data_IF_315667721931
#
_entry.id   IF_315667721931
#
_cell.length_a   1.000
_cell.length_b   1.000
_cell.length_c   1.000
_cell.angle_alpha   90.00
_cell.angle_beta   90.00
_cell.angle_gamma   90.00
#
_symmetry.space_group_name_H-M   'P 1'
#
loop_
_entity.id
_entity.type
_entity.pdbx_description
1 polymer ?
#
# COMPACT_ATOMS: atom_id res chain seq x y z
N UNK A 1 1.77 -182.58 71.62
CA UNK A 1 2.35 -181.78 72.82
C UNK A 1 3.33 -180.33 72.13
N UNK A 2 2.99 -179.17 73.05
CA UNK A 2 2.73 -177.52 72.50
C UNK A 2 3.64 -177.38 71.69
N UNK A 3 3.59 -177.09 70.40
CA UNK A 3 4.45 -175.95 70.26
C UNK A 3 3.89 -174.61 70.49
N UNK A 4 4.28 -173.60 70.97
CA UNK A 4 3.75 -172.58 71.05
C UNK A 4 4.38 -171.55 69.87
N UNK A 5 3.19 -171.16 69.17
CA UNK A 5 3.65 -170.46 67.75
C UNK A 5 3.47 -168.74 67.93
N UNK A 6 3.68 -167.61 67.46
CA UNK A 6 4.39 -166.65 68.02
C UNK A 6 3.38 -165.74 67.42
N UNK A 7 3.08 -164.66 67.94
CA UNK A 7 1.96 -163.82 67.60
C UNK A 7 1.89 -163.27 65.93
N UNK A 8 1.74 -163.33 65.25
CA UNK A 8 1.59 -162.39 63.74
C UNK A 8 1.77 -160.87 64.02
N UNK A 9 2.53 -159.92 63.82
CA UNK A 9 2.88 -158.48 63.74
C UNK A 9 2.49 -158.20 62.60
N UNK A 10 1.59 -157.84 61.87
CA UNK A 10 1.90 -156.97 60.24
C UNK A 10 3.10 -156.33 59.68
N UNK A 11 3.30 -156.69 59.08
CA UNK A 11 4.74 -155.99 58.47
C UNK A 11 4.25 -154.79 57.65
N UNK A 12 4.72 -153.37 58.19
CA UNK A 12 4.87 -151.73 57.67
C UNK A 12 5.04 -152.37 56.23
N UNK A 13 3.84 -151.19 55.47
CA UNK A 13 3.83 -151.59 54.36
C UNK A 13 5.15 -150.95 53.31
N UNK A 14 6.12 -151.77 52.22
CA UNK A 14 7.22 -151.51 51.55
C UNK A 14 7.02 -149.81 50.73
N UNK A 15 7.94 -149.48 51.12
CA UNK A 15 7.77 -148.14 50.19
C UNK A 15 7.81 -147.78 48.56
N UNK A 16 7.16 -147.04 48.31
CA UNK A 16 7.12 -146.85 47.02
C UNK A 16 8.26 -146.96 45.90
N UNK A 17 9.03 -147.60 45.07
CA UNK A 17 9.90 -147.71 44.31
C UNK A 17 9.00 -146.19 43.67
N UNK A 18 10.05 -145.36 43.33
CA UNK A 18 10.22 -144.30 42.46
C UNK A 18 11.63 -144.48 41.06
N UNK A 19 11.57 -144.70 40.07
CA UNK A 19 12.87 -144.74 39.31
C UNK A 19 13.61 -143.51 39.27
N UNK A 20 14.93 -143.86 39.26
CA UNK A 20 15.73 -142.78 38.96
C UNK A 20 15.76 -142.16 37.76
N UNK A 21 15.61 -140.96 37.55
CA UNK A 21 15.62 -140.26 36.01
C UNK A 21 16.86 -141.17 34.92
N UNK A 22 16.64 -141.34 33.77
CA UNK A 22 17.36 -142.06 32.85
C UNK A 22 17.21 -141.08 31.87
N UNK A 23 17.88 -140.37 32.05
CA UNK A 23 17.91 -139.42 30.74
C UNK A 23 19.43 -138.01 31.12
N UNK A 24 20.05 -137.86 30.00
CA UNK A 24 20.92 -136.74 30.47
C UNK A 24 20.58 -135.17 30.06
N UNK A 25 20.77 -134.48 31.34
CA UNK A 25 19.86 -133.13 30.97
C UNK A 25 21.25 -132.42 30.41
N UNK A 26 20.55 -131.76 29.07
CA UNK A 26 21.41 -130.71 28.72
C UNK A 26 20.45 -129.46 28.78
N UNK A 27 21.26 -128.19 28.72
CA UNK A 27 20.57 -127.13 28.89
C UNK A 27 21.45 -126.46 27.69
N UNK A 28 20.47 -125.66 26.82
CA UNK A 28 21.28 -124.56 25.61
C UNK A 28 20.96 -123.32 26.16
N UNK A 29 21.90 -122.04 26.23
CA UNK A 29 21.61 -120.75 26.99
C UNK A 29 22.59 -120.05 25.82
N UNK A 30 21.71 -119.41 25.13
CA UNK A 30 22.12 -118.02 24.15
C UNK A 30 23.15 -117.07 25.40
N UNK A 31 23.73 -116.31 25.07
CA UNK A 31 24.96 -115.43 25.66
C UNK A 31 24.73 -114.18 25.11
N UNK A 32 24.88 -113.36 25.64
CA UNK A 32 24.87 -112.21 25.47
C UNK A 32 25.58 -111.42 24.01
N UNK A 33 25.02 -111.05 23.29
CA UNK A 33 26.00 -110.72 21.87
C UNK A 33 26.18 -112.04 21.16
N UNK A 34 25.64 -113.17 20.91
CA UNK A 34 25.69 -114.14 20.23
C UNK A 34 25.05 -114.27 18.85
N UNK A 35 24.03 -113.67 19.08
CA UNK A 35 22.84 -113.16 17.93
C UNK A 35 22.76 -111.90 17.57
N UNK A 36 23.85 -111.15 17.46
CA UNK A 36 24.37 -109.70 17.21
C UNK A 36 24.37 -110.23 15.50
N UNK A 37 23.21 -109.35 14.97
CA UNK A 37 23.93 -108.50 13.58
C UNK A 37 23.94 -107.14 13.11
N UNK A 38 25.18 -106.93 12.57
CA UNK A 38 26.04 -105.89 12.79
C UNK A 38 24.60 -104.77 12.28
N UNK A 39 24.57 -105.28 10.61
CA UNK A 39 23.91 -104.73 9.36
C UNK A 39 22.59 -104.73 9.99
N UNK A 40 21.92 -105.20 10.74
CA UNK A 40 20.73 -104.78 11.18
C UNK A 40 20.24 -104.11 12.08
N UNK A 41 21.40 -103.98 13.11
CA UNK A 41 20.67 -103.24 14.54
C UNK A 41 21.40 -101.19 14.13
N UNK A 42 22.22 -101.64 12.85
CA UNK A 42 23.10 -100.50 12.49
C UNK A 42 22.04 -98.91 11.76
N UNK A 43 20.82 -99.90 11.26
CA UNK A 43 20.05 -99.16 9.94
C UNK A 43 19.21 -98.03 10.71
N UNK A 44 18.33 -98.06 11.84
CA UNK A 44 17.66 -97.27 12.70
C UNK A 44 18.25 -96.29 13.17
N UNK A 45 19.47 -96.62 13.57
CA UNK A 45 20.83 -95.18 13.57
C UNK A 45 21.47 -94.37 12.60
N UNK A 46 21.80 -94.76 11.14
CA UNK A 46 21.87 -94.44 9.96
C UNK A 46 21.01 -93.64 9.73
N UNK A 47 19.54 -94.38 9.43
CA UNK A 47 18.63 -93.66 9.31
C UNK A 47 17.93 -91.65 9.58
N UNK A 48 18.41 -92.56 11.78
CA UNK A 48 17.89 -91.37 11.89
C UNK A 48 19.14 -90.22 11.88
N UNK A 49 20.11 -90.50 11.55
CA UNK A 49 21.56 -89.65 11.37
C UNK A 49 21.18 -89.04 10.27
N UNK A 50 21.50 -89.67 9.38
CA UNK A 50 21.44 -89.11 7.53
C UNK A 50 19.85 -88.18 7.72
N UNK A 51 19.01 -88.67 8.11
CA UNK A 51 17.66 -88.31 8.32
C UNK A 51 18.10 -87.07 8.62
N UNK A 52 18.37 -86.46 9.87
CA UNK A 52 18.32 -85.54 10.66
C UNK A 52 19.42 -84.14 10.23
N UNK A 53 20.50 -84.96 9.75
CA UNK A 53 21.87 -84.03 9.13
C UNK A 53 21.05 -83.55 7.74
N UNK A 54 19.92 -84.39 6.72
CA UNK A 54 19.58 -83.92 5.83
C UNK A 54 18.48 -82.69 6.25
N UNK A 55 18.17 -82.83 6.95
CA UNK A 55 16.92 -81.99 7.40
C UNK A 55 17.43 -80.96 8.15
N UNK A 56 17.93 -80.59 9.20
CA UNK A 56 18.99 -79.47 9.59
C UNK A 56 19.72 -79.01 8.56
N UNK A 57 20.37 -79.59 7.48
CA UNK A 57 21.00 -78.67 6.76
C UNK A 57 19.73 -78.04 5.09
N UNK A 58 18.76 -78.36 5.40
CA UNK A 58 17.57 -77.92 4.54
C UNK A 58 17.20 -77.06 4.71
N UNK A 59 17.30 -76.97 6.71
CA UNK A 59 16.28 -75.75 7.49
C UNK A 59 17.18 -74.75 7.51
N UNK A 60 18.72 -75.15 7.41
CA UNK A 60 19.86 -73.80 7.10
C UNK A 60 19.68 -73.15 6.08
N UNK A 61 19.87 -73.91 4.90
CA UNK A 61 19.72 -73.36 3.60
C UNK A 61 19.25 -72.57 2.83
N UNK A 62 17.63 -73.22 3.90
CA UNK A 62 15.90 -72.16 3.38
C UNK A 62 16.12 -70.92 4.55
N UNK A 63 16.77 -71.16 5.49
CA UNK A 63 16.78 -69.60 6.67
C UNK A 63 18.14 -68.88 5.95
N UNK A 64 18.71 -69.15 5.48
CA UNK A 64 19.86 -68.46 5.31
C UNK A 64 19.80 -67.48 3.59
N UNK A 65 18.20 -67.97 2.71
CA UNK A 65 18.07 -67.65 1.59
C UNK A 65 17.34 -66.98 1.74
N UNK A 66 16.46 -66.87 3.04
CA UNK A 66 15.47 -65.80 3.38
C UNK A 66 15.64 -64.91 3.77
N UNK A 67 16.96 -64.99 4.79
CA UNK A 67 17.45 -64.45 5.21
C UNK A 67 18.23 -63.04 4.20
N UNK A 68 18.77 -63.42 3.18
CA UNK A 68 20.04 -62.78 2.03
C UNK A 68 18.58 -62.29 1.08
N UNK A 69 17.27 -62.44 1.06
CA UNK A 69 15.97 -62.17 0.66
C UNK A 69 15.53 -60.77 1.22
N UNK A 70 15.26 -61.01 2.49
CA UNK A 70 15.46 -59.97 3.47
C UNK A 70 16.07 -58.80 3.91
N UNK A 71 17.56 -59.14 3.65
CA UNK A 71 18.69 -58.20 3.62
C UNK A 71 18.01 -57.66 2.11
N UNK A 72 18.60 -58.11 1.01
CA UNK A 72 18.27 -57.26 -0.08
C UNK A 72 17.19 -56.33 -0.46
N UNK A 73 15.99 -56.70 0.26
CA UNK A 73 14.64 -56.32 0.44
C UNK A 73 15.28 -54.81 1.04
N UNK A 74 15.34 -55.07 2.56
CA UNK A 74 15.63 -53.54 3.00
C UNK A 74 16.76 -52.73 2.31
N UNK A 75 17.89 -53.11 1.98
CA UNK A 75 19.11 -52.35 1.58
C UNK A 75 18.25 -51.59 -0.07
N UNK A 76 16.83 -52.50 -0.72
CA UNK A 76 16.64 -51.20 -1.76
C UNK A 76 15.86 -50.51 -0.86
N UNK A 77 14.60 -50.71 -0.07
CA UNK A 77 14.24 -50.03 0.75
C UNK A 77 14.68 -48.97 1.30
N UNK A 78 15.58 -48.83 1.50
CA UNK A 78 16.79 -47.79 2.08
C UNK A 78 17.19 -46.94 1.19
N UNK A 79 17.90 -47.48 0.29
CA UNK A 79 18.41 -46.70 -1.01
C UNK A 79 17.13 -45.76 -1.64
N UNK A 80 16.14 -45.98 -2.07
CA UNK A 80 14.99 -45.36 -2.22
C UNK A 80 14.18 -44.79 -1.35
N UNK A 81 14.49 -45.08 -0.42
CA UNK A 81 14.21 -44.07 0.88
C UNK A 81 15.22 -42.86 1.19
N UNK A 82 16.39 -43.25 0.91
CA UNK A 82 17.32 -42.09 1.49
C UNK A 82 17.03 -41.20 -0.36
N UNK A 83 17.01 -41.47 -1.31
CA UNK A 83 16.92 -40.95 -2.25
C UNK A 83 15.73 -39.83 -2.55
N UNK A 84 14.36 -40.18 -2.23
CA UNK A 84 13.37 -39.80 -2.03
C UNK A 84 13.56 -38.33 -0.90
N UNK A 85 14.29 -39.05 0.35
CA UNK A 85 14.90 -37.49 1.15
C UNK A 85 15.11 -36.72 0.45
N UNK A 86 16.26 -36.98 -0.19
CA UNK A 86 17.11 -35.84 -0.53
C UNK A 86 16.59 -35.19 -1.52
N UNK A 87 15.25 -35.46 -2.63
CA UNK A 87 14.83 -35.06 -3.51
C UNK A 87 13.35 -34.25 -2.62
N UNK A 88 12.85 -34.82 -1.66
CA UNK A 88 12.05 -33.67 -1.05
C UNK A 88 12.75 -32.42 -0.06
N UNK A 89 13.96 -33.03 0.66
CA UNK A 89 15.07 -31.61 0.88
C UNK A 89 15.50 -30.60 -0.14
N UNK A 90 15.79 -31.13 -1.43
CA UNK A 90 16.09 -30.33 -2.56
C UNK A 90 14.70 -29.68 -2.47
N UNK A 91 13.56 -29.65 -2.63
CA UNK A 91 12.27 -29.31 -3.08
C UNK A 91 11.75 -28.66 -2.17
N UNK A 92 11.93 -28.92 -0.84
CA UNK A 92 11.87 -27.85 0.23
C UNK A 92 12.52 -26.36 0.19
N UNK A 93 13.97 -27.00 0.15
CA UNK A 93 15.28 -25.61 0.01
C UNK A 93 14.29 -24.71 -1.38
N UNK A 94 13.82 -24.83 -2.55
CA UNK A 94 14.15 -24.55 -3.70
C UNK A 94 12.75 -23.65 -3.38
N UNK A 95 11.36 -24.42 -2.59
CA UNK A 95 10.14 -23.54 -2.22
C UNK A 95 10.08 -22.68 -1.06
N UNK A 96 11.29 -22.52 -0.41
CA UNK A 96 11.54 -22.07 1.23
C UNK A 96 12.58 -20.21 0.03
N UNK A 97 13.46 -20.61 -0.76
CA UNK A 97 13.78 -19.75 -1.64
C UNK A 97 12.83 -18.76 -2.54
N UNK A 98 11.67 -19.72 -2.80
CA UNK A 98 11.17 -19.54 -3.92
C UNK A 98 9.65 -18.05 -2.90
N UNK A 99 9.30 -18.87 -1.97
CA UNK A 99 8.66 -18.41 -0.94
C UNK A 99 9.23 -16.95 -0.28
N UNK A 100 10.04 -16.91 0.21
CA UNK A 100 11.05 -15.75 0.24
C UNK A 100 11.01 -14.51 -0.44
N UNK A 101 11.31 -14.78 -1.84
CA UNK A 101 11.85 -14.02 -2.72
C UNK A 101 9.81 -13.38 -2.73
N UNK A 102 9.05 -14.13 -2.91
CA UNK A 102 8.00 -13.74 -3.29
C UNK A 102 6.87 -12.97 -2.01
N UNK A 103 7.57 -13.07 -1.06
CA UNK A 103 6.67 -12.30 0.28
C UNK A 103 8.02 -10.59 0.30
N UNK A 104 9.40 -11.15 -0.15
CA UNK A 104 10.00 -9.69 -0.66
C UNK A 104 9.47 -9.31 -1.72
N UNK A 105 9.06 -9.72 -2.89
CA UNK A 105 8.44 -8.78 -4.06
C UNK A 105 7.32 -8.26 -3.44
N UNK A 106 6.05 -8.93 -2.58
CA UNK A 106 4.80 -8.87 -1.71
C UNK A 106 4.81 -7.34 -1.44
N UNK A 107 6.22 -7.52 -0.43
CA UNK A 107 6.56 -6.37 0.43
C UNK A 107 6.65 -5.06 -0.39
N UNK A 108 7.76 -5.35 -1.31
CA UNK A 108 7.94 -3.94 -2.51
C UNK A 108 6.67 -3.44 -3.27
N UNK A 109 6.15 -4.34 -3.63
CA UNK A 109 4.43 -3.47 -4.00
C UNK A 109 3.59 -3.21 -3.12
N UNK A 110 3.84 -3.79 -2.06
CA UNK A 110 2.80 -2.98 -1.07
C UNK A 110 3.17 -1.74 -0.37
N UNK A 111 4.59 -1.29 -0.29
CA UNK A 111 4.84 -0.29 -0.28
C UNK A 111 4.95 0.79 -2.01
N UNK A 112 5.48 0.33 -2.56
CA UNK A 112 4.64 1.19 -4.00
C UNK A 112 3.74 1.41 -3.75
N UNK A 113 2.47 0.60 -4.01
CA UNK A 113 1.00 0.96 -3.80
C UNK A 113 0.87 2.17 -2.49
N UNK A 114 1.21 1.60 -1.70
CA UNK A 114 1.03 2.63 -0.46
C UNK A 114 1.68 4.20 -0.64
N UNK A 115 3.03 4.22 -1.43
CA UNK A 115 3.69 5.65 -1.52
C UNK A 115 2.97 6.43 -2.90
N UNK A 116 2.45 5.26 -3.86
CA UNK A 116 1.45 5.74 -5.30
C UNK A 116 0.19 6.12 -4.53
N UNK A 117 -0.43 5.72 -4.02
CA UNK A 117 -1.90 6.29 -3.08
C UNK A 117 -1.82 6.92 -2.87
N UNK A 118 -0.56 7.40 -1.58
CA UNK A 118 -0.52 9.00 -0.67
C UNK A 118 -0.82 9.84 -2.06
N UNK A 119 0.74 10.05 -2.82
CA UNK A 119 0.69 10.92 -4.06
C UNK A 119 -0.44 11.35 -4.49
N UNK A 120 -0.98 10.49 -5.22
CA UNK A 120 -2.51 10.69 -5.80
C UNK A 120 -3.05 11.25 -5.23
N UNK A 121 -3.24 11.27 -3.53
CA UNK A 121 -4.27 11.69 -2.97
C UNK A 121 -3.73 13.26 -2.81
N UNK A 122 -2.35 12.89 -2.56
CA UNK A 122 -1.62 14.85 -2.29
C UNK A 122 -1.97 15.32 -3.43
N UNK A 123 -2.34 14.87 -4.74
CA UNK A 123 -2.09 15.46 -6.44
C UNK A 123 -3.99 15.67 -6.39
N UNK A 124 -4.54 14.79 -5.62
CA UNK A 124 -5.55 14.96 -5.65
C UNK A 124 -6.70 16.20 -4.85
N UNK A 125 -5.67 16.83 -4.05
CA UNK A 125 -6.06 17.28 -2.72
C UNK A 125 -5.43 18.77 -3.01
N UNK A 126 -4.73 19.33 -3.91
CA UNK A 126 -3.73 20.07 -4.58
C UNK A 126 -4.74 20.85 -5.83
N UNK A 127 -4.74 19.78 -6.58
CA UNK A 127 -5.79 20.26 -8.00
C UNK A 127 -7.52 20.87 -7.27
N UNK A 128 -8.11 19.84 -5.81
CA UNK A 128 -9.28 20.16 -5.84
C UNK A 128 -8.82 22.12 -4.74
N UNK A 129 -7.87 21.50 -3.87
CA UNK A 129 -7.74 23.18 -3.25
C UNK A 129 -7.12 24.45 -4.39
N UNK A 130 -6.95 23.64 -5.65
CA UNK A 130 -6.13 25.02 -6.86
C UNK A 130 -7.55 25.70 -7.45
N UNK A 131 -8.82 24.71 -7.42
CA UNK A 131 -9.35 25.03 -8.25
C UNK A 131 -10.57 25.18 -7.47
N UNK A 132 -10.76 24.88 -6.09
CA UNK A 132 -11.67 25.72 -4.94
C UNK A 132 -11.44 27.46 -4.85
N UNK A 133 -10.09 27.00 -4.95
CA UNK A 133 -9.35 28.51 -4.68
C UNK A 133 -9.35 29.65 -5.77
N UNK A 134 -9.80 29.68 -6.43
CA UNK A 134 -9.53 29.95 -8.49
C UNK A 134 -11.20 30.39 -8.24
N UNK A 135 -12.29 29.87 -8.01
CA UNK A 135 -13.25 30.43 -7.78
C UNK A 135 -13.33 31.15 -6.76
N UNK A 136 -13.21 31.06 -5.66
CA UNK A 136 -13.55 31.19 -4.24
C UNK A 136 -12.97 32.61 -4.15
N UNK A 137 -11.43 33.19 -4.50
CA UNK A 137 -10.73 34.09 -4.23
C UNK A 137 -11.62 35.17 -5.22
N UNK A 138 -12.08 35.42 -6.49
CA UNK A 138 -13.02 36.19 -6.97
C UNK A 138 -14.10 36.57 -6.58
N UNK A 139 -14.76 35.77 -5.79
CA UNK A 139 -16.44 35.66 -5.11
C UNK A 139 -15.95 36.44 -4.00
N UNK A 140 -14.92 35.98 -3.21
CA UNK A 140 -14.97 37.09 -2.23
C UNK A 140 -14.03 38.24 -1.97
N UNK A 141 -13.21 38.47 -3.04
CA UNK A 141 -12.68 39.75 -3.50
C UNK A 141 -13.97 40.94 -3.87
N UNK A 142 -14.62 40.45 -4.42
CA UNK A 142 -16.02 40.93 -5.15
C UNK A 142 -16.99 41.38 -4.34
N UNK A 143 -17.31 40.40 -3.16
CA UNK A 143 -18.17 40.99 -2.13
C UNK A 143 -17.87 41.94 -1.02
N UNK A 144 -16.17 41.77 -1.37
CA UNK A 144 -15.72 42.34 -0.53
C UNK A 144 -15.13 44.27 -1.32
N UNK A 145 -15.28 44.13 -1.80
CA UNK A 145 -15.39 44.78 -3.35
C UNK A 145 -17.02 46.08 -2.87
N UNK A 146 -17.96 45.06 -3.13
CA UNK A 146 -19.42 45.59 -2.92
C UNK A 146 -19.60 46.27 -1.81
N UNK A 147 -19.05 45.14 -0.63
CA UNK A 147 -19.01 45.62 0.88
C UNK A 147 -18.45 46.70 0.97
N UNK A 148 -17.33 47.77 0.34
CA UNK A 148 -17.31 49.37 0.30
C UNK A 148 -15.97 48.86 1.05
N UNK A 149 -15.04 47.87 1.57
CA UNK A 149 -13.69 47.84 2.36
C UNK A 149 -12.83 48.01 1.55
N UNK A 150 -12.83 47.81 -0.18
CA UNK A 150 -11.67 47.95 -1.30
C UNK A 150 -12.21 49.38 -1.26
N UNK A 151 -11.58 50.68 -0.97
CA UNK A 151 -11.53 51.73 -1.33
C UNK A 151 -10.33 52.81 -1.82
N UNK A 152 -10.39 53.31 -3.09
CA UNK A 152 -8.77 53.90 -3.46
C UNK A 152 -8.67 55.11 -2.02
N UNK A 153 -7.42 55.31 -1.33
CA UNK A 153 -6.79 55.77 -0.65
C UNK A 153 -7.33 57.44 -1.45
N UNK A 154 -7.35 57.82 -2.77
CA UNK A 154 -6.95 58.82 -2.98
C UNK A 154 -8.32 59.64 -3.06
N UNK A 155 -9.39 58.42 -3.34
CA UNK A 155 -10.34 59.04 -3.87
C UNK A 155 -11.17 59.10 -2.12
N UNK A 156 -11.01 58.34 -1.14
CA UNK A 156 -11.37 58.96 0.28
C UNK A 156 -10.67 59.97 0.89
N UNK A 157 -9.57 60.37 0.56
CA UNK A 157 -8.72 61.69 1.32
C UNK A 157 -9.65 62.84 0.61
N UNK A 158 -9.91 62.61 -0.87
CA UNK A 158 -11.01 63.43 -1.95
C UNK A 158 -12.15 63.89 -0.81
N UNK A 159 -13.08 62.93 -0.67
CA UNK A 159 -14.40 62.45 0.41
C UNK A 159 -14.36 63.57 1.40
N UNK A 160 -13.34 62.82 1.92
CA UNK A 160 -13.08 63.29 3.73
C UNK A 160 -12.25 64.24 3.67
N UNK A 161 -11.16 64.57 3.26
CA UNK A 161 -10.26 65.64 4.18
C UNK A 161 -10.67 66.72 2.14
N UNK A 162 -10.46 66.88 1.11
CA UNK A 162 -10.79 68.07 0.46
C UNK A 162 -12.42 68.29 0.46
N UNK A 163 -13.55 67.43 -0.14
CA UNK A 163 -14.46 68.20 -0.48
C UNK A 163 -15.27 69.09 1.15
N UNK A 164 -14.77 68.95 2.29
CA UNK A 164 -15.19 69.30 3.53
C UNK A 164 -14.43 70.48 3.55
N UNK A 165 -13.27 70.44 3.19
CA UNK A 165 -12.57 71.83 3.25
C UNK A 165 -12.63 72.70 2.20
N UNK A 166 -13.51 72.22 0.90
CA UNK A 166 -13.84 73.22 -0.03
C UNK A 166 -15.00 73.72 0.20
N UNK A 167 -15.90 72.79 0.56
CA UNK A 167 -17.30 73.62 0.80
C UNK A 167 -17.12 74.66 2.59
N UNK A 168 -16.56 74.46 3.22
CA UNK A 168 -16.24 75.28 3.99
C UNK A 168 -15.54 76.53 3.67
N UNK A 169 -14.39 76.45 2.69
CA UNK A 169 -13.92 77.38 2.40
C UNK A 169 -14.86 78.57 1.13
N UNK A 170 -16.12 77.72 0.45
CA UNK A 170 -17.15 78.18 -0.56
C UNK A 170 -18.14 78.99 0.41
N UNK A 171 -18.13 78.51 1.74
CA UNK A 171 -19.14 78.73 2.98
C UNK A 171 -18.46 80.17 3.72
N UNK A 172 -17.31 80.43 4.01
CA UNK A 172 -16.34 81.50 4.08
C UNK A 172 -16.54 82.64 3.24
N UNK A 173 -16.53 81.95 1.51
CA UNK A 173 -16.76 83.25 0.49
C UNK A 173 -17.99 83.69 1.04
N UNK A 174 -19.09 83.04 0.75
CA UNK A 174 -20.59 83.60 0.93
C UNK A 174 -20.09 84.25 2.08
N UNK A 175 -19.83 84.27 3.33
CA UNK A 175 -20.22 84.73 4.22
C UNK A 175 -19.41 85.82 4.05
N UNK A 176 -18.29 86.15 4.17
CA UNK A 176 -17.72 87.41 3.07
C UNK A 176 -18.51 88.61 2.51
N UNK A 177 -19.09 87.64 1.50
CA UNK A 177 -20.30 88.15 0.35
C UNK A 177 -21.59 88.49 0.91
N UNK A 178 -22.18 88.26 1.84
CA UNK A 178 -23.17 88.51 2.95
C UNK A 178 -22.76 89.62 4.12
N UNK A 179 -21.30 89.67 4.48
CA UNK A 179 -21.08 91.07 5.26
C UNK A 179 -21.13 91.97 4.16
N UNK A 180 -20.23 91.58 2.79
CA UNK A 180 -20.32 92.99 1.82
C UNK A 180 -21.15 93.51 1.85
N UNK A 181 -22.25 92.32 1.49
CA UNK A 181 -23.98 92.85 1.24
C UNK A 181 -24.58 93.63 2.37
N UNK A 182 -24.46 93.33 3.35
CA UNK A 182 -25.23 94.07 4.73
C UNK A 182 -24.73 95.34 5.01
N UNK A 183 -22.89 95.21 4.82
CA UNK A 183 -22.29 96.65 4.78
C UNK A 183 -22.54 97.63 4.21
N UNK A 184 -22.33 97.20 2.93
CA UNK A 184 -22.61 97.85 1.43
C UNK A 184 -24.45 98.79 2.25
N UNK A 185 -25.56 97.76 2.27
CA UNK A 185 -26.55 98.22 2.50
C UNK A 185 -26.83 99.57 3.82
N UNK A 186 -26.06 98.94 4.57
CA UNK A 186 -25.53 99.84 5.82
C UNK A 186 -25.30 100.80 5.35
N UNK A 187 -24.16 101.33 4.18
CA UNK A 187 -23.48 102.54 4.03
C UNK A 187 -24.82 103.35 2.73
N UNK A 188 -25.52 102.30 1.84
CA UNK A 188 -26.78 102.64 1.77
C UNK A 188 -27.58 103.57 2.61
N UNK A 189 -28.01 102.87 3.66
CA UNK A 189 -28.63 103.68 4.63
C UNK A 189 -28.60 105.04 4.92
N UNK A 190 -27.32 104.72 5.00
CA UNK A 190 -26.81 105.81 6.11
C UNK A 190 -26.34 107.14 4.82
N UNK A 191 -25.97 106.66 3.74
CA UNK A 191 -26.01 107.73 3.22
C UNK A 191 -27.24 108.33 2.56
N UNK A 192 -28.45 107.78 2.68
CA UNK A 192 -29.95 108.21 2.26
C UNK A 192 -30.34 108.80 3.67
N UNK A 193 -30.32 108.84 4.67
CA UNK A 193 -30.21 109.05 5.98
C UNK A 193 -29.78 110.84 6.07
N UNK A 194 -28.16 110.21 5.55
CA UNK A 194 -27.49 111.84 5.59
C UNK A 194 -27.95 112.74 4.70
N UNK A 195 -28.74 112.26 3.50
CA UNK A 195 -29.41 112.95 2.42
C UNK A 195 -30.46 113.86 2.49
N UNK A 196 -31.24 112.94 3.36
CA UNK A 196 -32.47 113.54 4.05
C UNK A 196 -32.50 114.43 5.18
N UNK A 197 -31.28 114.37 6.00
CA UNK A 197 -31.18 115.51 6.78
C UNK A 197 -30.20 116.61 6.21
N UNK A 198 -29.61 116.50 4.98
CA UNK A 198 -28.79 117.66 4.63
C UNK A 198 -30.39 118.23 3.53
N UNK A 199 -31.38 117.66 2.95
CA UNK A 199 -32.48 118.18 2.75
C UNK A 199 -33.35 119.21 3.74
N UNK A 200 -33.35 118.29 5.09
CA UNK A 200 -34.39 119.38 6.32
C UNK A 200 -32.91 120.94 6.42
N UNK A 201 -31.66 120.59 5.96
CA UNK A 201 -31.19 121.69 6.43
C UNK A 201 -30.93 122.51 5.02
N UNK A 202 -31.76 122.19 4.34
CA UNK A 202 -31.43 123.22 3.23
C UNK A 202 -33.25 123.95 2.84
N UNK A 203 -33.85 123.74 3.21
CA UNK A 203 -35.25 124.58 3.13
C UNK A 203 -35.00 125.99 3.23
N UNK A 204 -33.92 126.49 4.58
CA UNK A 204 -33.34 127.40 5.11
C UNK A 204 -32.07 128.48 4.55
N UNK A 205 -31.82 128.40 2.87
CA UNK A 205 -31.70 129.31 1.75
C UNK A 205 -30.86 128.63 0.52
N UNK A 206 -31.73 129.08 -0.89
CA UNK A 206 -31.30 128.70 -2.00
C UNK A 206 -31.13 130.17 -2.16
N UNK A 207 -30.93 130.72 -3.29
CA UNK A 207 -30.89 130.19 -4.62
C UNK A 207 -29.58 130.35 -5.89
N UNK A 208 -29.01 129.76 -6.85
CA UNK A 208 -29.13 130.18 -8.17
C UNK A 208 -28.07 130.99 -8.51
N UNK A 209 -26.94 131.50 -9.73
CA UNK A 209 -27.13 130.78 -10.73
C UNK A 209 -25.85 131.03 -11.91
N UNK A 210 -25.83 129.92 -13.01
CA UNK A 210 -24.55 130.04 -14.09
C UNK A 210 -25.15 131.17 -14.73
N UNK A 211 -23.97 132.08 -16.07
CA UNK A 211 -23.45 130.92 -17.19
C UNK A 211 -22.04 131.47 -17.43
N UNK A 212 -21.52 130.56 -18.38
CA UNK A 212 -21.19 130.37 -19.84
C UNK A 212 -19.76 131.18 -20.34
N UNK A 213 -18.68 130.36 -20.83
CA UNK A 213 -18.52 130.74 -22.41
C UNK A 213 -17.12 130.45 -22.97
N UNK A 214 -17.15 129.73 -23.91
CA UNK A 214 -15.78 129.58 -25.06
C UNK A 214 -14.96 128.14 -25.06
N UNK A 215 -14.69 127.53 -26.29
CA UNK A 215 -13.93 126.06 -26.40
C UNK A 215 -12.35 126.22 -26.91
N UNK A 216 -11.96 125.08 -26.44
CA UNK A 216 -10.90 124.59 -27.43
C UNK A 216 -10.00 123.56 -27.41
N UNK A 217 -10.04 122.73 -28.31
CA UNK A 217 -8.89 120.87 -28.15
C UNK A 217 -7.36 121.37 -28.11
N UNK A 218 -6.22 120.50 -28.70
CA UNK A 218 -6.73 118.98 -28.85
C UNK A 218 -5.67 118.37 -28.43
N UNK A 219 -5.73 116.76 -28.96
CA UNK A 219 -4.47 115.66 -28.28
C UNK A 219 -3.31 115.73 -28.47
N UNK A 220 -1.95 114.82 -28.19
CA UNK A 220 -2.15 113.56 -28.68
C UNK A 220 -0.97 112.58 -28.30
N UNK A 221 -1.16 110.86 -28.06
CA UNK A 221 -0.13 110.19 -28.35
C UNK A 221 0.88 109.91 -27.41
N UNK A 222 1.52 109.16 -26.39
CA UNK A 222 2.04 107.93 -27.78
C UNK A 222 2.55 107.01 -26.70
N UNK A 223 2.83 105.86 -27.36
CA UNK A 223 3.39 104.43 -26.41
C UNK A 223 5.48 104.85 -26.34
N UNK A 224 5.57 104.32 -25.54
CA UNK A 224 6.84 102.63 -26.42
C UNK A 224 6.52 101.40 -25.48
N UNK A 225 6.69 99.91 -25.45
CA UNK A 225 7.30 98.95 -26.12
C UNK A 225 8.47 98.25 -25.90
N UNK A 226 8.31 97.39 -25.63
CA UNK A 226 9.77 96.65 -26.14
C UNK A 226 9.99 95.09 -25.06
N UNK A 227 10.09 94.05 -26.29
CA UNK A 227 10.94 93.04 -25.95
C UNK A 227 10.26 92.41 -25.05
N UNK A 228 10.49 90.52 -25.49
CA UNK A 228 11.53 89.68 -26.14
C UNK A 228 11.07 88.28 -26.89
N UNK A 229 11.45 87.77 -28.03
CA UNK A 229 11.11 86.42 -29.01
C UNK A 229 11.84 85.15 -28.81
N UNK A 230 11.72 84.64 -29.69
CA UNK A 230 12.23 82.79 -29.32
C UNK A 230 11.50 81.98 -28.74
N UNK A 231 10.82 80.81 -29.20
CA UNK A 231 11.17 80.32 -30.25
C UNK A 231 12.12 78.78 -30.17
N UNK A 232 11.54 77.80 -30.10
CA UNK A 232 11.69 76.39 -31.09
C UNK A 232 10.86 75.06 -30.92
N UNK A 233 10.82 74.39 -32.01
CA UNK A 233 10.20 73.06 -32.21
C UNK A 233 11.37 72.10 -31.43
N UNK A 234 11.07 71.13 -31.29
CA UNK A 234 11.78 69.41 -31.70
C UNK A 234 10.86 68.38 -31.92
N UNK A 235 11.41 67.21 -32.65
CA UNK A 235 11.11 66.27 -33.26
C UNK A 235 11.79 64.72 -32.97
N UNK A 236 11.35 63.67 -33.22
CA UNK A 236 11.08 62.30 -32.84
C UNK A 236 12.39 61.90 -33.50
N UNK A 237 12.98 60.47 -33.31
CA UNK A 237 12.65 59.20 -34.00
C UNK A 237 12.59 57.86 -33.17
N UNK A 238 12.08 56.74 -33.76
CA UNK A 238 12.16 55.60 -34.34
C UNK A 238 14.08 55.03 -33.77
N UNK A 239 13.87 53.21 -33.54
CA UNK A 239 13.37 51.92 -34.45
C UNK A 239 14.08 50.61 -33.56
N UNK A 240 13.29 49.78 -33.93
CA UNK A 240 13.79 48.26 -34.56
C UNK A 240 13.00 47.08 -34.56
N UNK A 241 13.25 46.04 -34.91
CA UNK A 241 12.94 44.54 -34.75
C UNK A 241 14.01 43.51 -35.18
N UNK A 242 13.70 42.37 -35.41
CA UNK A 242 12.97 41.20 -34.93
C UNK A 242 13.80 39.93 -34.49
N UNK A 243 13.22 38.86 -33.78
CA UNK A 243 13.80 37.62 -33.71
C UNK A 243 12.94 36.64 -33.33
N UNK A 244 13.17 34.96 -33.58
CA UNK A 244 12.06 34.42 -34.40
C UNK A 244 12.44 32.89 -33.73
N UNK A 245 10.97 31.81 -34.01
CA UNK A 245 11.47 30.27 -33.82
C UNK A 245 11.52 29.68 -32.54
N UNK A 246 10.32 28.40 -33.10
CA UNK A 246 10.18 27.27 -31.71
C UNK A 246 9.73 27.01 -30.73
N UNK A 247 9.29 26.37 -30.19
CA UNK A 247 9.29 24.68 -30.39
C UNK A 247 7.41 24.42 -30.50
N UNK A 248 6.90 23.55 -30.93
CA UNK A 248 5.72 22.75 -30.88
C UNK A 248 5.79 21.62 -30.29
N UNK A 249 5.94 21.19 -28.85
CA UNK A 249 5.72 19.63 -28.69
C UNK A 249 4.80 19.45 -27.99
N UNK A 250 4.16 18.02 -28.80
CA UNK A 250 3.18 17.47 -27.97
C UNK A 250 3.15 16.52 -27.11
N UNK A 251 2.71 16.82 -26.19
CA UNK A 251 2.78 15.22 -24.89
C UNK A 251 1.34 14.46 -25.19
N UNK A 252 1.59 13.83 -26.62
CA UNK A 252 1.73 12.27 -26.46
C UNK A 252 2.59 11.47 -25.72
N UNK A 253 1.67 11.44 -24.20
CA UNK A 253 2.39 10.43 -23.77
C UNK A 253 1.53 8.83 -23.30
N UNK A 254 2.53 7.85 -24.26
CA UNK A 254 1.95 6.64 -24.83
C UNK A 254 1.52 5.46 -23.44
N UNK A 255 0.41 5.10 -24.70
CA UNK A 255 -0.52 3.50 -23.42
C UNK A 255 1.01 2.98 -23.20
N UNK A 256 0.94 2.10 -22.09
CA UNK A 256 1.57 1.07 -21.60
C UNK A 256 1.14 0.04 -22.59
N UNK A 257 1.70 -0.24 -23.28
CA UNK A 257 2.74 -1.83 -24.06
C UNK A 257 1.77 -2.37 -23.55
N UNK A 258 0.27 -3.25 -23.91
CA UNK A 258 0.70 -4.60 -24.32
C UNK A 258 0.17 -5.81 -23.88
N UNK A 259 -0.27 -5.70 -22.66
CA UNK A 259 -0.28 -7.09 -21.58
C UNK A 259 -1.49 -7.67 -21.72
N UNK A 260 -1.86 -7.95 -23.33
CA UNK A 260 -3.11 -8.43 -23.61
C UNK A 260 -2.38 -10.26 -24.57
N UNK A 261 -1.86 -10.81 -24.31
CA UNK A 261 -1.50 -12.28 -24.82
C UNK A 261 -0.75 -13.12 -23.93
N UNK A 262 -1.61 -13.47 -23.06
CA UNK A 262 -1.14 -14.75 -22.55
C UNK A 262 -2.10 -15.55 -20.66
N UNK A 263 -3.25 -14.93 -21.30
CA UNK A 263 -4.34 -15.75 -20.29
C UNK A 263 -4.86 -16.71 -20.71
N UNK A 264 -5.37 -18.30 -20.22
CA UNK A 264 -4.82 -19.49 -20.32
C UNK A 264 -5.65 -20.17 -21.31
N UNK A 265 -5.50 -20.55 -22.25
CA UNK A 265 -5.86 -21.69 -22.72
C UNK A 265 -6.55 -22.97 -22.06
N UNK A 266 -7.12 -22.84 -21.01
CA UNK A 266 -7.18 -23.79 -20.01
C UNK A 266 -7.58 -25.01 -20.91
N UNK A 267 -7.15 -26.00 -20.75
CA UNK A 267 -7.41 -27.43 -21.21
C UNK A 267 -8.52 -27.94 -20.51
N UNK A 268 -9.77 -27.86 -21.04
CA UNK A 268 -10.96 -28.90 -21.20
C UNK A 268 -10.82 -30.33 -21.14
N UNK A 269 -10.38 -31.13 -20.89
CA UNK A 269 -9.90 -32.50 -20.83
C UNK A 269 -10.43 -33.08 -19.94
N UNK A 270 -11.60 -32.69 -19.67
CA UNK A 270 -12.38 -33.54 -18.85
C UNK A 270 -12.62 -34.81 -19.45
N UNK A 271 -12.81 -36.15 -18.31
CA UNK A 271 -12.42 -37.49 -18.86
C UNK A 271 -13.34 -37.90 -19.60
N UNK A 272 -13.25 -38.48 -20.81
CA UNK A 272 -13.90 -39.73 -21.33
C UNK A 272 -14.18 -40.94 -20.06
N UNK A 273 -14.45 -40.79 -19.15
CA UNK A 273 -15.56 -42.24 -18.47
C UNK A 273 -16.81 -42.71 -19.21
N UNK A 274 -16.44 -43.35 -20.79
CA UNK A 274 -16.66 -44.77 -20.55
C UNK A 274 -17.54 -45.48 -19.75
N UNK A 275 -18.83 -45.40 -20.05
CA UNK A 275 -19.85 -46.08 -19.64
C UNK A 275 -20.16 -46.84 -21.00
N UNK A 276 -20.00 -47.86 -21.22
CA UNK A 276 -20.42 -49.28 -21.90
C UNK A 276 -19.35 -50.59 -21.67
N UNK A 277 -20.17 -51.71 -21.25
CA UNK A 277 -19.26 -52.73 -21.13
C UNK A 277 -19.96 -53.50 -20.07
#
# INVERSE_FOLDING_TARGET
MECQTDAFLDKPPTPLFIPAKTGQDVATQILEGELFDFDLEVKPMLEVLVGKTIEQALLEVMEEEELADLRATQYAFEELRNVELAEVQRLEEQERRHREEKERRKQQQWEVMHKHKETSQKIAARAFSQRYLADLLPSVFDSLKEGGYFFDPIERDIELGFLPWLMNEVDKTMEHSMVGRTVLDMLIREVVERRLNTYEQKEDKHPFLKPEDGPGGPGPMRDPTTGDEFQEQRSLPSTEAPYEKLIEEEEEEEDPIGLRRSLGREEQFQGRESWEG
#
